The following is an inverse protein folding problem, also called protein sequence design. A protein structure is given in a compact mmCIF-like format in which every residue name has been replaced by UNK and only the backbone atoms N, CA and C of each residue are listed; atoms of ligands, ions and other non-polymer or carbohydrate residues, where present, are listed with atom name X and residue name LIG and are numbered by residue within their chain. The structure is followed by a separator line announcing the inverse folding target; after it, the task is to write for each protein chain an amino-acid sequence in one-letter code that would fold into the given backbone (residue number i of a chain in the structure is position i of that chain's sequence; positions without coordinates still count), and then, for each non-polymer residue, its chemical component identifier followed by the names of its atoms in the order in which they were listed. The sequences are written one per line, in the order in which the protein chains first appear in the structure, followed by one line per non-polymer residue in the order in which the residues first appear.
data_IF_011355993662
#
_entry.id   IF_011355993662
#
_cell.length_a   1.000
_cell.length_b   1.000
_cell.length_c   1.000
_cell.angle_alpha   90.00
_cell.angle_beta   90.00
_cell.angle_gamma   90.00
#
_symmetry.space_group_name_H-M   'P 1'
#
loop_
_entity.id
_entity.type
_entity.pdbx_description
1 polymer ?
#
# COMPACT_ATOMS: atom_id res chain seq x y z
N UNK A 1 -30.75 -64.55 -37.35
CA UNK A 1 -30.72 -63.21 -36.37
C UNK A 1 -29.02 -63.26 -35.67
N UNK A 2 -28.47 -62.10 -36.76
CA UNK A 2 -26.64 -61.94 -36.33
C UNK A 2 -27.14 -60.61 -35.33
N UNK A 3 -26.80 -60.44 -34.24
CA UNK A 3 -26.46 -59.46 -33.44
C UNK A 3 -25.50 -58.76 -33.81
N UNK A 4 -25.03 -57.76 -34.10
CA UNK A 4 -24.28 -56.67 -34.02
C UNK A 4 -23.96 -55.91 -32.65
N UNK A 5 -23.01 -56.62 -32.20
CA UNK A 5 -22.07 -55.91 -30.96
C UNK A 5 -21.24 -54.81 -31.36
N UNK A 6 -22.08 -53.53 -30.80
CA UNK A 6 -20.90 -52.03 -30.74
C UNK A 6 -20.18 -52.44 -29.56
N UNK A 7 -18.99 -51.94 -30.00
CA UNK A 7 -18.02 -51.48 -28.68
C UNK A 7 -18.69 -50.19 -28.05
N UNK A 8 -18.75 -49.95 -26.85
CA UNK A 8 -19.08 -49.08 -26.61
C UNK A 8 -17.89 -48.62 -26.07
N UNK A 9 -17.14 -47.22 -26.52
CA UNK A 9 -16.35 -46.40 -26.20
C UNK A 9 -16.37 -46.02 -24.97
N UNK A 10 -15.91 -46.47 -23.84
CA UNK A 10 -16.12 -45.37 -22.28
C UNK A 10 -14.71 -44.44 -22.42
N UNK A 11 -14.78 -43.33 -23.24
CA UNK A 11 -14.32 -41.78 -22.62
C UNK A 11 -14.22 -41.91 -21.29
N UNK A 12 -13.21 -42.53 -20.60
CA UNK A 12 -12.48 -41.89 -19.02
C UNK A 12 -12.11 -40.50 -19.37
N UNK A 13 -12.94 -39.57 -19.21
CA UNK A 13 -12.47 -37.99 -18.59
C UNK A 13 -11.85 -38.01 -17.45
N UNK A 14 -10.03 -38.05 -17.81
CA UNK A 14 -9.27 -37.50 -16.57
C UNK A 14 -9.21 -36.52 -16.25
N UNK A 15 -9.63 -36.25 -14.95
CA UNK A 15 -9.59 -35.05 -14.31
C UNK A 15 -8.44 -33.93 -14.29
N UNK A 16 -8.58 -32.84 -15.13
CA UNK A 16 -7.79 -31.55 -15.48
C UNK A 16 -7.58 -31.45 -13.79
N UNK A 17 -6.48 -32.07 -13.14
CA UNK A 17 -6.16 -31.66 -12.19
C UNK A 17 -5.37 -30.12 -12.75
N UNK A 18 -5.96 -29.26 -12.48
CA UNK A 18 -5.43 -27.28 -12.18
C UNK A 18 -4.21 -27.27 -11.20
N UNK A 19 -3.07 -27.51 -11.46
CA UNK A 19 -2.23 -27.22 -10.67
C UNK A 19 -1.96 -26.10 -10.22
N UNK A 20 -2.87 -26.11 -8.65
CA UNK A 20 -3.05 -24.88 -8.18
C UNK A 20 -1.29 -23.68 -8.61
N UNK A 21 -2.12 -22.78 -8.59
CA UNK A 21 -0.43 -21.80 -8.92
C UNK A 21 -0.05 -21.35 -7.60
N UNK A 22 1.30 -21.91 -7.43
CA UNK A 22 1.87 -21.11 -6.52
C UNK A 22 0.94 -19.59 -5.58
N UNK A 23 0.95 -19.48 -4.44
CA UNK A 23 0.62 -18.59 -4.33
C UNK A 23 1.65 -17.36 -4.37
N UNK A 24 2.50 -17.49 -3.97
CA UNK A 24 3.45 -16.72 -4.36
C UNK A 24 4.78 -16.73 -5.78
N UNK A 25 5.18 -16.14 -6.34
CA UNK A 25 6.25 -16.93 -7.63
C UNK A 25 7.37 -17.44 -6.78
N UNK A 26 8.00 -18.33 -7.59
CA UNK A 26 9.02 -19.17 -6.98
C UNK A 26 10.55 -17.67 -6.51
N UNK A 27 10.14 -16.95 -7.56
CA UNK A 27 11.17 -15.74 -6.96
C UNK A 27 10.34 -14.26 -6.42
N UNK A 28 9.33 -14.21 -5.39
CA UNK A 28 8.57 -13.43 -4.70
C UNK A 28 7.83 -12.56 -6.05
N UNK A 29 7.82 -12.95 -7.07
CA UNK A 29 7.50 -11.32 -8.73
C UNK A 29 6.11 -11.77 -8.56
N UNK A 30 5.47 -12.62 -7.75
CA UNK A 30 4.16 -12.71 -7.70
C UNK A 30 3.47 -12.00 -6.69
N UNK A 31 2.63 -11.49 -6.37
CA UNK A 31 1.42 -10.59 -4.90
C UNK A 31 0.91 -11.69 -4.20
N UNK A 32 1.01 -12.12 -3.31
CA UNK A 32 0.00 -12.69 -2.43
C UNK A 32 -1.57 -12.60 -2.66
N UNK A 33 -2.23 -13.11 -3.41
CA UNK A 33 -3.68 -12.55 -3.07
C UNK A 33 -4.35 -11.51 -1.97
N UNK A 34 -4.89 -10.93 -2.44
CA UNK A 34 -5.60 -10.15 -2.10
C UNK A 34 -4.53 -8.75 -1.47
N UNK A 35 -3.20 -9.16 -1.18
CA UNK A 35 -2.26 -7.77 -0.84
C UNK A 35 -1.93 -6.47 -1.52
N UNK A 36 -1.81 -5.72 -1.15
CA UNK A 36 -2.06 -4.11 -1.59
C UNK A 36 -0.37 -3.79 -0.78
N UNK A 37 0.27 -2.98 -1.75
CA UNK A 37 1.87 -1.99 -1.69
C UNK A 37 2.07 -3.13 -1.51
N UNK A 38 2.47 -3.99 -2.26
CA UNK A 38 3.53 -5.39 -1.97
C UNK A 38 4.54 -4.69 -3.04
N UNK A 39 5.45 -5.16 -2.15
CA UNK A 39 7.12 -4.77 -2.20
C UNK A 39 8.20 -6.17 -2.28
N UNK A 40 9.09 -6.00 -3.08
CA UNK A 40 10.00 -7.38 -3.11
C UNK A 40 11.03 -6.71 -2.77
N UNK A 41 11.69 -7.47 -2.15
CA UNK A 41 13.34 -7.20 -1.00
C UNK A 41 14.17 -8.19 -1.63
N UNK A 42 15.49 -7.69 -1.74
CA UNK A 42 16.58 -8.27 -1.61
C UNK A 42 17.61 -8.22 -1.16
N UNK A 43 18.35 -8.74 -0.24
CA UNK A 43 19.62 -8.98 0.43
C UNK A 43 20.66 -9.65 -0.08
N UNK A 44 22.22 -8.95 -0.35
CA UNK A 44 22.62 -10.18 -0.76
C UNK A 44 24.01 -10.83 0.43
N UNK A 45 23.76 -9.87 1.60
CA UNK A 45 24.47 -11.05 3.02
C UNK A 45 22.74 -11.38 3.57
N UNK A 46 22.72 -13.38 3.60
CA UNK A 46 21.59 -13.24 4.39
C UNK A 46 22.11 -13.30 5.57
N UNK A 47 21.63 -12.80 6.44
CA UNK A 47 21.27 -13.06 7.99
C UNK A 47 19.71 -13.40 8.47
N UNK A 48 19.72 -13.65 9.92
CA UNK A 48 18.63 -14.59 10.65
C UNK A 48 17.46 -13.51 10.26
N UNK A 49 17.85 -12.25 10.23
CA UNK A 49 16.42 -10.78 10.04
C UNK A 49 16.40 -10.71 8.18
N UNK A 50 17.34 -11.20 7.32
CA UNK A 50 16.99 -10.89 6.05
C UNK A 50 17.00 -12.41 5.14
N UNK A 51 16.21 -13.02 4.88
CA UNK A 51 16.78 -14.23 3.89
C UNK A 51 17.04 -13.97 2.63
N UNK A 52 17.47 -13.47 2.05
CA UNK A 52 18.45 -13.43 1.09
C UNK A 52 16.96 -12.42 0.07
N UNK A 53 16.03 -13.27 -0.10
CA UNK A 53 14.81 -12.81 -0.59
C UNK A 53 13.61 -12.89 0.23
N UNK A 54 12.62 -11.60 -0.01
CA UNK A 54 11.16 -11.91 0.69
C UNK A 54 10.63 -11.04 0.22
N UNK A 55 9.40 -10.79 0.28
CA UNK A 55 8.09 -9.87 -0.12
C UNK A 55 7.17 -9.64 1.10
N UNK A 56 6.73 -8.15 0.82
CA UNK A 56 6.50 -7.30 1.97
C UNK A 56 5.22 -6.84 1.52
N UNK A 57 3.90 -6.43 2.71
CA UNK A 57 2.76 -5.54 2.22
C UNK A 57 2.03 -5.58 2.82
N UNK A 58 1.23 -5.81 3.07
CA UNK A 58 -0.54 -5.30 3.39
C UNK A 58 -1.40 -6.43 2.88
N UNK A 59 -2.16 -6.87 4.12
CA UNK A 59 -3.41 -8.15 3.58
C UNK A 59 -4.30 -7.98 5.03
N UNK A 60 -5.59 -7.81 4.40
CA UNK A 60 -6.93 -7.86 5.31
C UNK A 60 -6.51 -6.37 6.31
N UNK A 61 -5.78 -5.54 6.11
CA UNK A 61 -4.99 -4.28 6.73
C UNK A 61 -3.92 -4.86 7.34
N UNK A 62 -3.38 -6.09 7.74
CA UNK A 62 -2.30 -6.01 8.37
C UNK A 62 -1.12 -6.31 8.02
N UNK A 63 -0.17 -6.13 7.96
CA UNK A 63 1.14 -5.93 7.58
C UNK A 63 1.83 -7.45 7.62
N UNK A 64 2.16 -7.59 6.13
CA UNK A 64 2.93 -9.09 6.02
C UNK A 64 4.31 -9.00 5.47
N UNK A 65 4.77 -9.93 5.64
CA UNK A 65 6.42 -10.70 5.18
C UNK A 65 6.34 -12.06 4.70
N UNK A 66 6.91 -12.12 3.76
CA UNK A 66 6.73 -13.66 3.26
C UNK A 66 8.41 -13.85 2.91
N UNK A 67 9.40 -15.04 3.01
CA UNK A 67 10.47 -15.29 2.45
C UNK A 67 10.74 -16.50 2.05
N UNK A 68 11.90 -17.23 1.18
CA UNK A 68 12.03 -17.79 0.27
C UNK A 68 12.73 -19.38 1.47
N UNK A 69 12.77 -19.00 2.92
CA UNK A 69 13.31 -19.87 3.41
C UNK A 69 12.23 -20.65 4.78
N UNK A 70 10.81 -20.67 3.42
CA UNK A 70 9.38 -21.29 4.01
C UNK A 70 9.54 -20.30 5.67
N UNK A 71 9.22 -18.92 6.09
CA UNK A 71 9.03 -18.09 7.14
C UNK A 71 8.12 -17.16 6.68
N UNK A 72 7.00 -16.35 7.02
CA UNK A 72 6.16 -15.77 7.60
C UNK A 72 6.04 -14.89 8.00
N UNK A 73 6.07 -13.28 8.64
CA UNK A 73 5.49 -12.77 9.42
C UNK A 73 4.17 -12.15 9.16
N UNK A 74 3.18 -11.98 10.28
CA UNK A 74 1.86 -11.33 9.90
C UNK A 74 1.84 -10.31 11.49
N UNK A 75 1.72 -8.78 11.12
CA UNK A 75 1.42 -7.85 12.30
C UNK A 75 0.06 -6.80 12.24
N UNK A 76 0.08 -6.13 13.23
CA UNK A 76 -0.71 -5.09 13.08
C UNK A 76 0.06 -3.66 12.16
N UNK A 77 1.47 -3.88 12.61
CA UNK A 77 2.26 -2.30 11.97
C UNK A 77 3.65 -3.30 11.42
N UNK A 78 5.11 -2.20 10.50
CA UNK A 78 5.84 -2.88 10.29
C UNK A 78 6.71 -2.18 11.46
N UNK A 79 6.84 -1.17 12.10
CA UNK A 79 7.69 -0.27 12.71
C UNK A 79 7.45 -1.08 14.21
N UNK A 80 6.32 -0.88 14.61
CA UNK A 80 6.29 -0.54 15.58
C UNK A 80 5.01 -2.05 16.15
N UNK A 81 5.04 -3.10 16.39
CA UNK A 81 4.00 -4.10 16.09
C UNK A 81 3.77 -4.08 17.41
N UNK A 82 2.32 -3.99 17.62
CA UNK A 82 1.70 -4.15 19.08
C UNK A 82 1.50 -5.94 19.32
N UNK A 83 1.34 -6.61 18.56
CA UNK A 83 1.36 -8.25 18.03
C UNK A 83 2.27 -8.72 16.76
N UNK A 84 2.42 -10.25 16.98
CA UNK A 84 3.33 -10.54 15.70
C UNK A 84 2.86 -12.36 16.17
N UNK A 85 2.78 -12.56 14.54
CA UNK A 85 2.51 -13.88 14.27
C UNK A 85 3.71 -14.33 13.31
N UNK A 86 4.34 -15.56 13.55
CA UNK A 86 5.13 -15.85 13.16
C UNK A 86 5.21 -17.49 12.63
N UNK A 87 5.04 -17.79 11.13
CA UNK A 87 4.58 -18.87 10.49
C UNK A 87 6.18 -19.22 10.15
N UNK A 88 6.60 -20.67 10.48
CA UNK A 88 7.62 -21.58 9.96
C UNK A 88 7.51 -22.56 9.46
N UNK A 89 7.32 -22.95 8.41
CA UNK A 89 7.65 -24.29 7.53
C UNK A 89 8.73 -24.62 7.47
N UNK A 90 8.28 -26.48 7.48
CA UNK A 90 9.47 -26.88 6.81
C UNK A 90 9.53 -27.20 5.17
N UNK A 91 9.98 -27.35 4.70
CA UNK A 91 9.93 -27.98 3.27
C UNK A 91 9.63 -29.52 2.75
N UNK A 92 8.30 -30.11 2.47
CA UNK A 92 7.84 -31.47 2.51
C UNK A 92 6.92 -31.67 3.86
N UNK A 93 6.72 -30.34 4.64
CA UNK A 93 6.13 -30.64 6.16
C UNK A 93 4.22 -30.55 5.43
N UNK A 94 3.48 -31.37 6.80
CA UNK A 94 2.46 -30.96 5.58
C UNK A 94 1.63 -29.81 6.45
N UNK A 95 2.41 -29.04 7.86
CA UNK A 95 2.31 -28.09 8.60
C UNK A 95 2.76 -27.85 8.71
N UNK A 96 2.33 -25.94 9.11
CA UNK A 96 3.62 -25.17 9.53
C UNK A 96 3.31 -25.10 11.21
N UNK A 97 4.89 -24.34 12.10
CA UNK A 97 4.52 -24.17 13.41
C UNK A 97 4.13 -22.60 13.50
N UNK A 98 3.49 -22.37 14.11
CA UNK A 98 2.96 -21.27 14.09
C UNK A 98 3.07 -20.36 16.02
N UNK A 99 4.14 -19.30 15.89
CA UNK A 99 4.07 -18.68 17.11
C UNK A 99 3.37 -17.41 17.16
N UNK A 100 2.80 -17.04 18.22
CA UNK A 100 2.56 -15.92 18.43
C UNK A 100 2.56 -14.86 19.93
N UNK A 101 3.39 -13.92 19.43
CA UNK A 101 3.57 -12.95 20.23
C UNK A 101 2.49 -11.93 20.81
N UNK A 102 2.38 -10.98 21.79
CA UNK A 102 1.27 -9.97 21.82
C UNK A 102 -0.71 -10.38 22.31
N UNK A 103 -1.21 -10.01 22.15
CA UNK A 103 -2.79 -9.94 22.00
C UNK A 103 -3.15 -9.65 20.14
N UNK A 104 -2.85 -10.70 19.36
CA UNK A 104 -3.71 -10.47 18.10
C UNK A 104 -5.31 -10.60 17.53
N UNK A 105 -5.63 -9.88 17.13
CA UNK A 105 -7.19 -9.24 16.51
C UNK A 105 -7.61 -11.23 16.07
N UNK A 106 -8.85 -10.89 16.39
CA UNK A 106 -9.32 -12.24 15.92
C UNK A 106 -9.57 -13.63 14.80
N UNK A 107 -9.54 -12.58 13.54
CA UNK A 107 -8.74 -12.34 12.06
C UNK A 107 -7.65 -12.67 11.70
N UNK A 108 -6.42 -12.47 12.70
CA UNK A 108 -5.11 -12.45 12.28
C UNK A 108 -4.83 -14.04 11.98
N UNK A 109 -5.38 -14.95 12.96
CA UNK A 109 -4.82 -16.55 13.00
C UNK A 109 -5.32 -17.37 11.57
N UNK A 110 -6.39 -17.07 11.52
CA UNK A 110 -7.04 -17.78 10.09
C UNK A 110 -6.33 -17.10 9.01
N UNK A 111 -5.64 -15.93 8.79
CA UNK A 111 -4.67 -15.16 7.67
C UNK A 111 -3.23 -16.22 8.08
N UNK A 112 -2.76 -16.28 9.60
CA UNK A 112 -1.48 -16.58 9.05
C UNK A 112 -1.62 -18.04 8.82
N UNK A 113 -2.70 -18.82 9.16
CA UNK A 113 -2.72 -20.41 8.93
C UNK A 113 -2.55 -20.38 6.90
N UNK A 114 -3.53 -19.61 6.64
CA UNK A 114 -3.87 -18.92 4.68
C UNK A 114 -2.27 -19.20 4.52
N UNK A 115 -1.14 -17.55 5.12
CA UNK A 115 0.32 -18.02 4.85
C UNK A 115 0.87 -19.12 4.96
N UNK A 116 0.85 -20.02 5.93
CA UNK A 116 0.98 -21.26 6.08
C UNK A 116 0.85 -22.36 4.84
N UNK A 117 -0.47 -22.36 4.92
CA UNK A 117 -0.89 -23.08 3.75
C UNK A 117 -0.01 -22.75 1.90
N UNK A 118 0.44 -21.33 1.82
CA UNK A 118 0.96 -20.88 0.88
C UNK A 118 2.45 -21.43 0.87
N UNK A 119 2.98 -21.09 1.93
CA UNK A 119 4.52 -21.43 2.06
C UNK A 119 4.52 -22.89 1.61
N UNK A 120 3.67 -23.70 2.28
CA UNK A 120 3.56 -24.86 1.48
C UNK A 120 3.30 -25.30 0.07
N UNK A 121 2.64 -24.82 -0.39
CA UNK A 121 2.52 -24.51 -2.05
C UNK A 121 1.00 -25.13 -2.10
N UNK A 122 -0.04 -24.67 -1.02
CA UNK A 122 -1.19 -25.31 -0.98
C UNK A 122 -1.92 -24.50 -1.89
N UNK A 123 -3.08 -24.74 -2.27
CA UNK A 123 -4.02 -23.44 -2.91
C UNK A 123 -4.54 -22.59 -2.00
N UNK A 124 -4.30 -21.24 -2.44
CA UNK A 124 -5.01 -20.17 -1.68
C UNK A 124 -5.37 -19.35 -2.39
N UNK A 125 -6.63 -18.56 -1.53
CA UNK A 125 -7.33 -17.03 -2.80
C UNK A 125 -7.46 -16.25 -2.33
N UNK A 126 -8.01 -14.90 -2.23
CA UNK A 126 -8.18 -13.80 -1.86
C UNK A 126 -9.18 -13.43 -0.97
N UNK A 127 -9.69 -14.89 -0.61
CA UNK A 127 -10.94 -15.23 0.01
C UNK A 127 -10.39 -15.67 1.68
N UNK A 128 -9.56 -16.48 1.20
CA UNK A 128 -8.53 -16.81 2.51
C UNK A 128 -7.93 -15.63 3.24
N UNK A 129 -7.53 -14.64 2.45
CA UNK A 129 -6.87 -13.37 3.06
C UNK A 129 -8.04 -12.12 3.61
N UNK A 130 -9.17 -12.58 3.27
CA UNK A 130 -10.19 -11.58 4.07
C UNK A 130 -10.75 -11.70 5.17
N UNK A 131 -10.61 -10.23 6.02
CA UNK A 131 -11.42 -10.81 6.88
C UNK A 131 -13.00 -11.15 7.03
N UNK A 132 -13.29 -11.74 7.72
CA UNK A 132 -14.92 -12.12 8.35
C UNK A 132 -15.67 -10.80 8.52
N UNK A 133 -16.74 -10.33 7.96
CA UNK A 133 -17.06 -8.97 7.82
C UNK A 133 -18.21 -9.37 9.30
N UNK A 134 -17.37 -10.69 10.29
CA UNK A 134 -18.75 -10.95 11.43
C UNK A 134 -18.34 -9.74 12.43
N UNK A 135 -17.48 -8.77 12.64
CA UNK A 135 -17.76 -7.58 13.54
C UNK A 135 -17.80 -6.35 13.69
N UNK A 136 -18.49 -6.14 12.13
CA UNK A 136 -19.11 -5.07 11.91
C UNK A 136 -20.19 -4.62 12.68
N UNK A 137 -21.45 -5.67 13.02
CA UNK A 137 -22.63 -6.36 13.04
C UNK A 137 -22.99 -6.62 14.79
N UNK A 138 -21.62 -6.75 15.53
CA UNK A 138 -22.02 -6.76 16.64
C UNK A 138 -22.10 -5.52 17.28
N UNK A 139 -23.43 -4.75 17.04
CA UNK A 139 -23.99 -3.68 17.67
C UNK A 139 -23.79 -3.50 18.71
N UNK A 140 -23.08 -2.01 19.37
CA UNK A 140 -22.81 -1.80 20.48
C UNK A 140 -23.50 -2.47 21.97
N UNK A 141 -23.46 -3.23 22.63
CA UNK A 141 -24.13 -4.19 23.52
C UNK A 141 -25.50 -3.23 23.80
N UNK A 142 -26.56 -3.29 23.87
CA UNK A 142 -27.51 -2.53 24.18
C UNK A 142 -27.70 -2.67 25.94
N UNK A 143 -26.68 -2.73 26.49
CA UNK A 143 -26.72 -3.10 28.14
C UNK A 143 -25.87 -2.10 28.55
N UNK A 144 -24.90 -0.77 27.65
CA UNK A 144 -24.51 -0.20 27.95
C UNK A 144 -25.90 1.38 28.55
N UNK A 145 -25.90 0.66 29.53
CA UNK A 145 -27.26 1.66 30.04
C UNK A 145 -26.74 3.24 30.49
N UNK A 146 -26.83 4.09 29.42
CA UNK A 146 -26.96 5.42 29.98
C UNK A 146 -28.32 5.82 30.56
N UNK A 147 -28.87 5.04 31.58
CA UNK A 147 -29.76 6.05 32.37
C UNK A 147 -29.74 7.28 33.05
N UNK A 148 -29.19 8.15 32.76
CA UNK A 148 -29.42 9.69 32.81
C UNK A 148 -31.03 10.45 32.08
N UNK A 149 -31.73 10.23 33.18
CA UNK A 149 -33.18 10.95 33.01
C UNK A 149 -33.20 12.50 32.49
N UNK A 150 -31.58 13.25 33.05
CA UNK A 150 -32.00 14.23 33.09
C UNK A 150 -31.31 15.00 31.51
N UNK A 151 -30.80 14.40 30.61
CA UNK A 151 -30.66 14.82 29.59
C UNK A 151 -31.21 14.69 28.12
N UNK A 152 -32.77 14.72 28.16
CA UNK A 152 -33.77 14.89 27.59
C UNK A 152 -34.34 15.95 26.99
N UNK A 153 -33.32 17.10 27.06
CA UNK A 153 -33.73 18.42 25.99
C UNK A 153 -33.73 19.13 25.34
N UNK A 154 -33.91 19.34 24.24
CA UNK A 154 -33.29 19.94 23.06
C UNK A 154 -32.21 20.11 22.18
N UNK A 155 -32.44 18.94 21.22
CA UNK A 155 -32.00 19.43 19.61
C UNK A 155 -33.60 18.93 18.85
N UNK A 156 -34.27 19.48 18.29
CA UNK A 156 -35.19 19.23 17.24
C UNK A 156 -34.27 19.41 16.01
N UNK A 157 -34.00 18.46 15.17
CA UNK A 157 -33.78 18.62 13.43
C UNK A 157 -33.94 16.83 13.52
N UNK A 158 -35.05 16.11 13.31
CA UNK A 158 -35.64 14.88 12.49
C UNK A 158 -36.30 15.34 11.21
N UNK A 159 -36.02 14.49 10.43
CA UNK A 159 -36.94 14.48 8.47
C UNK A 159 -36.48 15.43 7.70
N UNK A 160 -35.22 14.82 7.28
CA UNK A 160 -35.70 15.16 5.45
C UNK A 160 -35.34 14.11 4.72
N UNK A 161 -35.84 12.91 4.29
CA UNK A 161 -36.24 12.77 2.73
C UNK A 161 -35.15 11.71 2.42
N UNK A 162 -35.22 10.27 2.68
CA UNK A 162 -34.74 9.44 1.50
C UNK A 162 -34.95 9.58 0.12
N UNK A 163 -34.28 10.43 -0.88
CA UNK A 163 -34.09 10.21 -2.11
C UNK A 163 -33.02 10.01 -2.71
N UNK A 164 -32.51 9.54 -3.07
CA UNK A 164 -30.90 9.28 -3.66
C UNK A 164 -30.14 7.86 -3.93
N UNK A 165 -30.63 6.96 -3.70
CA UNK A 165 -30.46 5.25 -4.34
C UNK A 165 -31.04 5.29 -5.62
N UNK A 166 -30.32 5.92 -6.57
CA UNK A 166 -30.79 5.45 -8.44
C UNK A 166 -29.95 6.63 -9.24
N UNK A 167 -29.09 6.48 -9.49
CA UNK A 167 -28.28 7.17 -10.62
C UNK A 167 -26.75 7.28 -10.86
N UNK A 168 -25.89 6.08 -10.97
CA UNK A 168 -24.61 5.48 -11.25
C UNK A 168 -24.09 4.32 -12.27
N UNK A 169 -25.44 4.07 -12.68
CA UNK A 169 -25.49 2.79 -13.52
C UNK A 169 -25.48 3.05 -14.63
N UNK A 170 -25.65 4.42 -15.24
CA UNK A 170 -25.44 4.59 -16.49
C UNK A 170 -24.56 5.58 -16.91
N UNK A 171 -23.72 5.52 -17.31
CA UNK A 171 -22.40 6.17 -17.74
C UNK A 171 -21.42 5.23 -18.52
N UNK A 172 -21.81 4.20 -18.47
CA UNK A 172 -21.32 3.24 -19.93
C UNK A 172 -22.43 2.88 -20.96
N UNK A 173 -22.91 3.60 -21.92
CA UNK A 173 -23.20 3.49 -23.04
C UNK A 173 -22.96 4.65 -23.89
N UNK A 174 -21.82 5.16 -24.43
CA UNK A 174 -22.52 6.10 -26.14
C UNK A 174 -21.34 6.87 -26.33
N UNK A 175 -20.47 6.30 -27.30
CA UNK A 175 -20.80 6.81 -28.23
C UNK A 175 -19.02 7.22 -28.88
N UNK A 176 -18.26 6.31 -29.78
CA UNK A 176 -18.62 5.65 -30.81
C UNK A 176 -16.82 5.51 -31.80
N UNK A 177 -16.46 3.87 -31.88
CA UNK A 177 -16.32 4.14 -33.46
C UNK A 177 -14.56 4.77 -34.05
N UNK A 178 -13.71 4.12 -33.88
CA UNK A 178 -12.78 4.10 -35.26
C UNK A 178 -11.95 2.24 -34.77
N UNK A 179 -12.70 1.54 -36.04
CA UNK A 179 -11.78 0.28 -36.39
C UNK A 179 -10.50 0.52 -37.74
N UNK A 180 -9.51 -0.47 -38.08
CA UNK A 180 -8.30 -0.93 -37.61
C UNK A 180 -7.56 -0.44 -39.19
N UNK A 181 -6.40 -0.59 -38.84
CA UNK A 181 -5.64 -0.95 -39.68
C UNK A 181 -4.01 -1.53 -39.18
N UNK A 182 -3.81 -3.09 -38.98
CA UNK A 182 -3.49 -3.82 -40.49
C UNK A 182 -1.90 -3.22 -40.86
N UNK A 183 -1.19 -4.26 -40.74
CA UNK A 183 0.24 -3.84 -41.47
C UNK A 183 1.18 -4.74 -40.56
N UNK A 184 0.93 -6.14 -40.55
CA UNK A 184 2.59 -7.11 -40.66
C UNK A 184 3.38 -6.46 -42.12
N UNK A 185 4.74 -6.36 -41.72
CA UNK A 185 5.56 -7.22 -42.33
C UNK A 185 7.02 -6.56 -42.14
N UNK A 186 8.16 -7.62 -42.54
CA UNK A 186 9.66 -7.13 -41.27
C UNK A 186 10.67 -6.44 -42.31
N UNK A 187 11.65 -6.53 -41.67
CA UNK A 187 13.18 -7.28 -41.69
C UNK A 187 13.91 -5.42 -42.34
N UNK A 188 15.15 -5.09 -42.07
CA UNK A 188 16.70 -5.09 -42.42
C UNK A 188 16.49 -3.89 -43.48
N UNK A 189 16.99 -2.80 -42.76
CA UNK A 189 18.10 -2.08 -43.75
C UNK A 189 18.36 -1.32 -42.93
N UNK A 190 20.24 -1.31 -42.68
CA UNK A 190 20.74 -0.02 -42.18
C UNK A 190 21.35 1.00 -43.22
N UNK A 191 22.14 2.27 -42.69
CA UNK A 191 23.35 2.84 -42.95
C UNK A 191 23.62 3.25 -42.04
N UNK A 192 24.73 3.76 -42.20
CA UNK A 192 26.13 4.50 -41.14
C UNK A 192 25.81 5.92 -40.97
N UNK A 193 26.48 6.02 -39.24
CA UNK A 193 27.14 7.42 -38.91
C UNK A 193 27.25 8.71 -39.78
N UNK A 194 26.60 9.70 -38.91
CA UNK A 194 26.94 10.91 -39.71
C UNK A 194 27.26 11.66 -38.08
N UNK A 195 28.24 12.82 -37.92
CA UNK A 195 29.07 12.94 -36.72
C UNK A 195 28.17 14.34 -36.47
N UNK A 196 28.23 14.87 -35.17
CA UNK A 196 28.29 15.72 -34.38
C UNK A 196 28.56 17.45 -34.88
N UNK A 197 27.53 18.07 -35.01
CA UNK A 197 27.65 19.63 -34.65
C UNK A 197 27.55 20.10 -33.42
N UNK A 198 28.44 20.23 -32.60
CA UNK A 198 28.79 21.80 -32.20
C UNK A 198 27.64 23.06 -32.56
N UNK A 199 27.33 23.52 -31.19
CA UNK A 199 27.20 25.04 -31.23
C UNK A 199 25.88 25.65 -30.08
N UNK A 200 26.55 26.20 -29.10
CA UNK A 200 25.51 27.08 -28.44
C UNK A 200 24.39 27.26 -27.54
N UNK A 201 24.49 26.91 -26.55
CA UNK A 201 23.20 27.59 -25.21
C UNK A 201 23.33 29.12 -25.62
N UNK A 202 21.82 29.15 -25.62
CA UNK A 202 20.95 30.70 -25.70
C UNK A 202 21.34 31.15 -23.96
N UNK A 203 21.91 32.12 -23.68
CA UNK A 203 21.89 32.80 -22.30
C UNK A 203 20.81 33.77 -22.87
N UNK A 204 19.67 33.70 -22.45
CA UNK A 204 19.27 34.84 -22.67
C UNK A 204 17.87 35.51 -20.85
N UNK A 205 18.75 36.79 -20.99
CA UNK A 205 19.48 37.44 -19.64
C UNK A 205 17.47 37.95 -19.33
N UNK A 206 17.57 38.11 -18.30
CA UNK A 206 16.26 38.63 -17.26
C UNK A 206 16.03 39.99 -18.21
N UNK A 207 15.39 40.26 -18.87
CA UNK A 207 14.59 41.79 -18.84
C UNK A 207 13.20 42.21 -19.79
N UNK A 208 12.53 41.06 -19.84
CA UNK A 208 11.38 41.00 -20.69
C UNK A 208 10.33 40.54 -20.29
N UNK A 209 9.75 41.41 -19.06
CA UNK A 209 8.50 41.59 -18.35
C UNK A 209 7.72 42.81 -18.72
N UNK A 210 6.99 42.58 -19.32
CA UNK A 210 5.48 43.67 -18.85
C UNK A 210 5.48 44.35 -20.73
N UNK A 211 4.39 43.46 -21.56
CA UNK A 211 2.87 43.85 -21.56
C UNK A 211 2.31 43.71 -22.11
N UNK A 212 1.07 42.41 -21.32
CA UNK A 212 0.02 42.02 -22.36
C UNK A 212 -0.62 41.64 -21.38
N UNK A 213 -2.05 42.25 -20.77
CA UNK A 213 -2.75 41.09 -20.01
C UNK A 213 -3.97 39.95 -20.81
N UNK A 214 -4.31 39.17 -20.04
CA UNK A 214 -5.61 38.83 -20.26
C UNK A 214 -5.97 38.72 -18.88
N UNK A 215 -7.35 38.70 -18.50
CA UNK A 215 -7.71 38.83 -17.34
C UNK A 215 -8.54 37.64 -17.14
N UNK A 216 -8.05 36.52 -16.19
CA UNK A 216 -8.91 35.54 -15.99
C UNK A 216 -8.72 35.64 -14.43
N UNK A 217 -9.56 34.32 -13.47
CA UNK A 217 -8.59 33.79 -12.28
C UNK A 217 -7.56 33.02 -12.60
N UNK A 218 -6.41 33.82 -12.37
CA UNK A 218 -4.82 33.04 -12.30
C UNK A 218 -4.89 31.92 -10.94
N UNK A 219 -5.36 30.60 -11.43
CA UNK A 219 -5.13 29.58 -10.82
C UNK A 219 -3.52 29.25 -11.33
N UNK A 220 -2.71 30.65 -10.39
CA UNK A 220 -1.24 30.04 -9.87
C UNK A 220 -1.46 28.43 -9.37
N UNK A 221 -0.54 27.61 -9.79
CA UNK A 221 -0.77 26.58 -8.74
C UNK A 221 0.14 26.95 -7.88
N UNK A 222 -0.37 26.78 -6.23
CA UNK A 222 0.16 27.57 -4.79
C UNK A 222 1.43 26.48 -5.43
N UNK A 223 2.54 27.21 -4.38
CA UNK A 223 3.67 26.69 -5.14
C UNK A 223 3.72 25.97 -3.83
N UNK A 224 4.35 24.72 -4.41
CA UNK A 224 4.77 23.58 -3.53
C UNK A 224 5.26 23.67 -2.34
N UNK A 225 5.00 23.74 -0.71
CA UNK A 225 5.05 23.83 0.79
C UNK A 225 5.32 22.72 1.47
N UNK A 226 6.05 22.94 2.46
CA UNK A 226 6.46 21.74 3.61
C UNK A 226 6.43 20.55 3.07
N UNK A 227 5.86 19.00 3.02
CA UNK A 227 5.91 18.08 2.63
C UNK A 227 5.74 17.95 1.21
N UNK A 228 5.03 18.58 0.75
CA UNK A 228 5.72 18.70 -1.39
C UNK A 228 6.99 19.05 -1.10
N UNK A 229 7.98 19.53 -0.47
CA UNK A 229 9.17 19.83 -0.98
C UNK A 229 10.03 18.92 -0.70
N UNK A 230 9.86 18.32 -0.15
CA UNK A 230 10.77 16.84 0.56
C UNK A 230 10.07 15.65 0.01
N UNK A 231 11.22 14.33 -0.39
CA UNK A 231 11.23 13.04 -0.49
C UNK A 231 10.67 12.61 1.05
N UNK A 232 9.82 11.97 1.73
CA UNK A 232 9.34 11.41 2.77
C UNK A 232 10.72 10.24 2.71
N UNK A 233 11.15 9.99 4.02
CA UNK A 233 12.26 9.34 4.74
C UNK A 233 11.19 7.68 5.00
N UNK A 234 12.21 6.55 5.25
CA UNK A 234 12.02 5.18 5.51
C UNK A 234 11.42 5.25 7.29
N UNK A 235 11.61 6.42 7.30
CA UNK A 235 10.58 6.53 9.14
C UNK A 235 10.49 7.67 8.79
N UNK A 236 9.46 8.24 10.00
CA UNK A 236 8.26 8.91 10.12
C UNK A 236 9.58 10.08 11.03
N UNK A 237 10.58 9.94 11.81
CA UNK A 237 11.77 10.49 12.03
C UNK A 237 12.37 11.24 11.07
N UNK A 238 12.74 9.91 10.41
CA UNK A 238 13.44 11.05 8.78
C UNK A 238 12.65 11.54 8.57
N UNK A 239 11.56 11.75 7.81
CA UNK A 239 10.99 12.55 7.36
C UNK A 239 10.76 13.77 8.20
N UNK A 240 10.47 13.72 9.62
CA UNK A 240 10.60 14.75 10.20
C UNK A 240 12.11 15.62 10.11
N UNK A 241 13.10 15.07 9.98
CA UNK A 241 14.62 15.48 10.02
C UNK A 241 14.34 16.30 8.92
N UNK A 242 14.10 16.04 7.47
CA UNK A 242 14.27 16.42 6.54
C UNK A 242 13.33 17.72 6.32
N UNK A 243 12.37 17.40 6.78
CA UNK A 243 11.22 18.54 7.21
C UNK A 243 12.08 20.16 7.94
N UNK A 244 12.12 20.09 9.08
CA UNK A 244 13.13 20.60 9.81
C UNK A 244 14.04 21.20 8.90
N UNK A 245 14.70 20.58 8.41
CA UNK A 245 15.80 20.73 7.52
C UNK A 245 15.53 22.12 6.63
N UNK A 246 14.35 21.07 5.39
CA UNK A 246 13.88 22.44 4.67
C UNK A 246 13.29 23.60 5.18
N UNK A 247 12.69 23.86 6.49
CA UNK A 247 12.35 24.79 7.35
C UNK A 247 13.45 25.44 7.81
N UNK A 248 14.80 24.89 7.55
CA UNK A 248 15.78 26.13 7.95
C UNK A 248 16.61 25.77 9.32
N UNK A 249 16.55 24.53 9.80
CA UNK A 249 16.85 24.09 11.31
C UNK A 249 17.76 22.74 10.82
N UNK A 250 18.18 22.57 11.68
CA UNK A 250 19.19 22.11 12.18
C UNK A 250 19.53 20.32 12.75
N UNK A 251 18.38 19.57 12.58
CA UNK A 251 18.51 18.77 13.55
C UNK A 251 19.25 17.22 13.97
N UNK A 252 20.39 17.63 12.57
CA UNK A 252 21.21 16.33 12.91
C UNK A 252 21.65 15.73 11.30
N UNK A 253 21.99 14.59 11.71
CA UNK A 253 22.04 13.82 10.38
C UNK A 253 20.41 13.08 10.28
N UNK A 254 20.58 12.79 8.96
CA UNK A 254 19.19 12.07 8.28
C UNK A 254 18.87 10.75 8.32
N UNK A 255 19.19 10.72 9.55
CA UNK A 255 19.19 8.82 10.44
C UNK A 255 18.06 7.96 10.83
N UNK A 256 16.75 9.07 10.42
CA UNK A 256 15.52 8.44 11.12
C UNK A 256 15.92 8.28 13.29
N UNK A 257 17.00 8.61 13.97
CA UNK A 257 16.82 8.51 14.88
C UNK A 257 16.83 9.98 15.68
N UNK A 258 15.95 9.71 16.71
CA UNK A 258 14.97 11.14 17.47
C UNK A 258 16.38 11.61 18.44
N UNK A 259 17.61 12.60 18.23
CA UNK A 259 18.69 12.55 18.91
C UNK A 259 18.71 14.17 19.63
N UNK A 260 19.16 14.51 20.52
CA UNK A 260 19.11 15.75 21.37
C UNK A 260 18.71 16.97 20.02
N UNK A 261 19.35 16.80 19.09
CA UNK A 261 19.29 17.78 18.27
C UNK A 261 18.39 17.81 17.75
N UNK A 262 17.88 17.12 16.89
CA UNK A 262 16.20 16.88 16.64
C UNK A 262 14.84 17.57 17.16
N UNK A 263 15.63 17.08 18.53
CA UNK A 263 14.34 17.80 19.36
C UNK A 263 14.76 19.28 19.65
N UNK A 264 15.73 20.03 20.42
CA UNK A 264 16.24 21.39 19.92
C UNK A 264 15.85 21.80 18.92
N UNK A 265 15.53 21.17 17.92
CA UNK A 265 15.29 21.73 16.20
C UNK A 265 13.87 22.10 16.18
N UNK A 266 13.04 21.04 16.44
CA UNK A 266 11.66 20.57 16.70
C UNK A 266 11.36 22.00 18.13
N UNK A 267 11.63 22.21 18.95
CA UNK A 267 11.48 22.64 20.17
C UNK A 267 11.52 24.61 19.08
N UNK A 268 13.09 24.46 18.42
CA UNK A 268 13.16 25.83 18.08
C UNK A 268 12.07 25.98 16.51
N UNK A 269 11.75 25.60 16.20
CA UNK A 269 10.25 25.12 15.08
C UNK A 269 9.01 25.75 15.65
N UNK A 270 8.62 25.08 16.29
CA UNK A 270 7.13 24.63 16.98
C UNK A 270 7.26 25.18 18.88
N UNK A 271 8.14 25.76 19.35
CA UNK A 271 7.96 25.97 20.61
C UNK A 271 8.11 24.98 21.62
N UNK A 272 8.09 25.51 22.82
CA UNK A 272 8.38 24.43 24.00
C UNK A 272 7.07 23.06 24.20
N UNK A 273 6.08 23.39 23.71
CA UNK A 273 5.02 22.51 23.56
C UNK A 273 5.36 21.56 22.77
N UNK A 274 6.15 21.98 21.53
CA UNK A 274 6.10 20.54 20.27
C UNK A 274 7.02 19.20 21.19
N UNK A 275 7.86 19.37 22.86
CA UNK A 275 8.37 18.34 23.16
C UNK A 275 7.44 17.53 24.04
N UNK A 276 6.18 17.97 24.09
CA UNK A 276 4.53 16.76 24.33
C UNK A 276 4.08 15.94 22.87
N UNK A 277 4.18 16.84 21.86
CA UNK A 277 3.38 16.05 20.97
C UNK A 277 4.10 14.67 19.83
N UNK A 278 3.43 14.18 19.69
CA UNK A 278 3.23 13.02 19.12
C UNK A 278 4.69 13.56 17.71
N UNK A 279 5.33 12.38 17.02
CA UNK A 279 5.94 12.81 15.76
C UNK A 279 5.00 12.81 14.88
N UNK A 280 4.21 12.49 14.00
CA UNK A 280 2.87 12.58 13.47
C UNK A 280 2.21 13.91 12.77
N UNK A 281 1.64 14.27 14.52
CA UNK A 281 1.66 15.65 15.03
C UNK A 281 2.32 17.11 14.64
N UNK A 282 3.62 16.96 15.04
CA UNK A 282 4.65 17.63 15.21
C UNK A 282 4.82 17.98 13.69
N UNK A 283 5.28 16.59 12.66
CA UNK A 283 5.27 16.60 11.41
C UNK A 283 3.80 18.04 10.84
N UNK A 284 2.73 17.32 11.15
CA UNK A 284 1.63 18.12 10.44
C UNK A 284 1.55 19.80 11.25
N UNK A 285 2.09 19.80 12.50
CA UNK A 285 2.33 21.14 12.69
C UNK A 285 3.25 22.20 11.90
N UNK A 286 4.16 21.46 11.50
CA UNK A 286 5.42 22.36 11.05
C UNK A 286 4.93 22.41 9.42
N UNK A 287 4.17 21.46 8.72
CA UNK A 287 3.87 21.56 7.60
C UNK A 287 2.77 22.49 7.66
N UNK A 288 1.95 22.42 8.29
CA UNK A 288 1.06 23.97 8.78
C UNK A 288 1.62 24.64 8.75
N UNK A 289 2.44 25.20 9.32
CA UNK A 289 3.35 26.71 9.53
C UNK A 289 4.18 26.44 8.44
N UNK A 290 4.80 26.07 7.61
CA UNK A 290 5.17 26.23 6.46
C UNK A 290 4.22 26.71 4.92
N UNK A 291 3.54 26.09 5.33
CA UNK A 291 2.37 26.57 4.29
C UNK A 291 1.10 27.80 4.64
N UNK A 292 1.21 28.26 6.21
CA UNK A 292 0.71 29.50 6.43
C UNK A 292 -0.85 29.01 6.43
N UNK A 293 -1.28 27.78 6.76
CA UNK A 293 -2.62 27.15 6.92
C UNK A 293 -3.00 27.63 8.51
#
# INVERSE_FOLDING_TARGET
MKALLLPIVLFLAAPVTALAEPCVGSNFDRALPGAVNVQRRTSDVPTARYPGIWQEGRVAGYAYQIASDYSALLTDRHDSPSWQIAVICEAGAESCEISTEGQPDASAGPIAEALGRCLLGQPVSSADFSRPAHLANDGLPLDVGITDPERSIDSVAAIATAAGVQRSAEQQATDGTRTPASGNDPEADRPAAIPDPVLEQPTETAAERASNIQNGPSLVPDQPCGLQLIEPGTSTVQTLQRLLTAAGFQPGTDDGVMGRRTRQALTAALGEEAATLSIEEAIRALNKQMCQE
#
